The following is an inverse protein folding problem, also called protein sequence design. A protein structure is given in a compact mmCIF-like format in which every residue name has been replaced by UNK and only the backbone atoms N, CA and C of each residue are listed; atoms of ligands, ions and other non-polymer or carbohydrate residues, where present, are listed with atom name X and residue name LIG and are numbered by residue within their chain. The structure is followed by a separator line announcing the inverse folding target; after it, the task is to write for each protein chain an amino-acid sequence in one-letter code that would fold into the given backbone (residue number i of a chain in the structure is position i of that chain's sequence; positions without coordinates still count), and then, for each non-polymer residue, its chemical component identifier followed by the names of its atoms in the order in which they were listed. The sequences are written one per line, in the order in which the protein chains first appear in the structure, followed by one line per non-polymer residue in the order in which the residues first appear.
data_IF_028288789856
#
_entry.id   IF_028288789856
#
_cell.length_a   1.000
_cell.length_b   1.000
_cell.length_c   1.000
_cell.angle_alpha   90.00
_cell.angle_beta   90.00
_cell.angle_gamma   90.00
#
_symmetry.space_group_name_H-M   'P 1'
#
loop_
_entity.id
_entity.type
_entity.pdbx_description
1 polymer ?
#
# COMPACT_ATOMS: atom_id res chain seq x y z
N UNK A 1 -20.45 11.59 19.58
CA UNK A 1 -20.03 13.07 20.05
C UNK A 1 -18.81 13.65 20.75
N UNK A 2 -17.86 13.74 20.33
CA UNK A 2 -16.80 14.35 21.01
C UNK A 2 -17.03 15.81 21.71
N UNK A 3 -17.24 16.16 22.57
CA UNK A 3 -17.68 17.72 23.11
C UNK A 3 -16.20 18.36 22.92
N UNK A 4 -16.45 19.19 22.27
CA UNK A 4 -15.61 20.22 21.46
C UNK A 4 -14.57 21.04 22.72
N UNK A 5 -13.48 20.56 23.44
CA UNK A 5 -12.92 20.73 24.36
C UNK A 5 -12.29 22.51 24.20
N UNK A 6 -12.75 22.80 23.29
CA UNK A 6 -11.62 23.74 22.19
C UNK A 6 -12.55 25.58 22.24
N UNK A 7 -12.17 26.13 23.29
CA UNK A 7 -12.70 27.29 23.24
C UNK A 7 -12.40 28.52 22.09
N UNK A 8 -14.00 28.52 21.67
CA UNK A 8 -13.31 29.65 20.33
C UNK A 8 -12.55 31.00 20.74
N UNK A 9 -11.87 31.52 20.24
CA UNK A 9 -11.15 32.60 20.56
C UNK A 9 -12.06 34.05 21.43
N UNK A 10 -13.00 34.02 20.52
CA UNK A 10 -14.27 35.02 21.07
C UNK A 10 -14.20 34.52 22.60
N UNK A 11 -15.09 33.22 22.68
CA UNK A 11 -15.41 33.11 24.28
C UNK A 11 -13.79 32.96 25.27
N UNK A 12 -12.50 33.20 24.77
CA UNK A 12 -11.69 32.83 25.82
C UNK A 12 -11.05 34.51 25.62
N UNK A 13 -11.30 35.53 25.05
CA UNK A 13 -11.67 36.70 24.87
C UNK A 13 -12.71 37.70 25.84
N UNK A 14 -13.72 36.67 26.07
CA UNK A 14 -14.61 37.35 26.44
C UNK A 14 -15.04 36.73 28.38
N UNK A 15 -14.37 35.78 28.01
CA UNK A 15 -14.02 35.05 30.03
C UNK A 15 -13.37 36.07 30.51
N UNK A 16 -11.91 36.59 29.90
CA UNK A 16 -10.85 37.07 30.23
C UNK A 16 -11.47 38.87 30.64
N UNK A 17 -12.02 39.03 29.76
CA UNK A 17 -13.03 41.05 30.06
C UNK A 17 -13.82 40.29 30.86
N UNK A 18 -14.93 38.81 31.16
CA UNK A 18 -15.55 38.98 32.40
C UNK A 18 -15.28 39.26 33.42
N UNK A 19 -13.88 38.29 33.97
CA UNK A 19 -13.14 38.46 35.13
C UNK A 19 -12.20 39.73 35.29
N UNK A 20 -11.70 40.47 34.33
CA UNK A 20 -11.39 41.47 34.32
C UNK A 20 -12.34 42.54 35.34
N UNK A 21 -13.79 42.48 34.56
CA UNK A 21 -14.84 43.21 34.57
C UNK A 21 -15.18 42.37 36.55
N UNK A 22 -15.43 41.59 37.05
CA UNK A 22 -15.48 41.23 38.00
C UNK A 22 -14.21 41.77 39.01
N UNK A 23 -13.01 41.54 39.17
CA UNK A 23 -12.17 42.24 39.87
C UNK A 23 -11.87 44.02 39.71
N UNK A 24 -12.31 44.25 39.08
CA UNK A 24 -12.05 45.86 39.00
C UNK A 24 -13.29 46.69 38.67
N UNK A 25 -14.32 46.25 38.00
CA UNK A 25 -15.69 46.52 37.82
C UNK A 25 -15.62 47.78 36.60
N UNK A 26 -14.05 47.59 36.30
CA UNK A 26 -14.33 48.69 34.66
C UNK A 26 -14.41 47.73 33.49
N UNK A 27 -14.96 48.38 32.64
CA UNK A 27 -14.98 47.51 31.18
C UNK A 27 -13.60 47.85 30.48
N UNK A 28 -12.72 46.39 29.74
CA UNK A 28 -11.86 46.32 29.00
C UNK A 28 -11.99 47.48 27.88
N UNK A 29 -13.04 46.91 27.14
CA UNK A 29 -13.34 47.62 26.19
C UNK A 29 -13.68 49.28 25.79
N UNK A 30 -13.28 50.03 27.74
CA UNK A 30 -13.03 51.75 27.17
C UNK A 30 -11.80 51.76 27.89
N UNK A 31 -11.04 50.48 27.60
CA UNK A 31 -9.34 50.83 28.33
C UNK A 31 -8.82 50.63 26.77
N UNK A 32 -8.96 50.80 25.14
CA UNK A 32 -7.68 50.26 24.30
C UNK A 32 -6.31 49.59 24.32
N UNK A 33 -5.31 50.06 25.29
CA UNK A 33 -4.33 49.49 25.49
C UNK A 33 -4.57 48.09 26.09
N UNK A 34 -5.83 47.63 27.40
CA UNK A 34 -5.91 46.50 27.91
C UNK A 34 -6.33 45.70 27.02
N UNK A 35 -6.92 46.39 26.27
CA UNK A 35 -8.38 45.17 25.46
C UNK A 35 -6.90 44.83 24.39
N UNK A 36 -6.09 44.94 24.25
CA UNK A 36 -5.04 45.25 23.00
C UNK A 36 -4.20 44.08 23.43
N UNK A 37 -4.24 44.14 24.73
CA UNK A 37 -3.63 42.93 25.43
C UNK A 37 -4.33 41.91 25.83
N UNK A 38 -5.17 42.08 25.74
CA UNK A 38 -6.35 40.81 25.94
C UNK A 38 -6.72 39.80 24.78
N UNK A 39 -6.70 40.76 23.73
CA UNK A 39 -6.59 39.90 22.18
C UNK A 39 -5.47 39.10 22.05
N UNK A 40 -4.35 39.80 22.66
CA UNK A 40 -2.92 38.87 22.15
C UNK A 40 -2.75 38.11 22.94
N UNK A 41 -2.91 38.07 24.16
CA UNK A 41 -3.04 36.89 25.15
C UNK A 41 -4.11 35.91 25.01
N UNK A 42 -5.60 36.27 24.48
CA UNK A 42 -6.47 35.28 23.56
C UNK A 42 -6.09 34.80 22.47
N UNK A 43 -4.92 35.36 21.35
CA UNK A 43 -4.37 34.80 20.57
C UNK A 43 -3.44 33.66 20.70
N UNK A 44 -2.90 33.83 21.75
CA UNK A 44 -2.13 33.02 22.17
C UNK A 44 -2.55 31.61 23.05
N UNK A 45 -3.43 31.55 23.60
CA UNK A 45 -4.79 30.44 24.27
C UNK A 45 -5.27 29.98 23.19
N UNK A 46 -5.68 30.39 22.20
CA UNK A 46 -6.48 30.05 21.09
C UNK A 46 -5.67 28.86 20.21
N UNK A 47 -3.96 29.27 20.01
CA UNK A 47 -3.29 28.78 19.43
C UNK A 47 -2.92 27.31 20.38
N UNK A 48 -2.56 27.74 21.51
CA UNK A 48 -2.23 26.56 22.53
C UNK A 48 -3.33 25.63 22.79
N UNK A 49 -5.27 26.11 22.72
CA UNK A 49 -6.38 25.27 22.76
C UNK A 49 -6.25 24.36 21.31
N UNK A 50 -5.56 24.94 20.35
CA UNK A 50 -5.44 24.29 18.65
C UNK A 50 -4.97 23.01 18.71
N UNK A 51 -3.40 23.42 19.44
CA UNK A 51 -2.41 22.44 19.56
C UNK A 51 -2.78 21.48 20.33
N UNK A 52 -3.12 21.78 21.83
CA UNK A 52 -3.98 20.61 22.50
C UNK A 52 -5.03 19.58 21.73
N UNK A 53 -6.04 19.97 20.58
CA UNK A 53 -6.76 19.29 19.85
C UNK A 53 -6.13 18.21 18.94
N UNK A 54 -5.40 18.88 18.44
CA UNK A 54 -4.46 18.54 17.53
C UNK A 54 -3.44 16.80 18.39
N UNK A 55 -2.81 17.27 19.24
CA UNK A 55 -2.33 16.53 20.33
C UNK A 55 -3.21 15.21 20.72
N UNK A 56 -4.43 15.76 21.10
CA UNK A 56 -5.66 14.51 21.80
C UNK A 56 -5.90 13.97 20.45
N UNK A 57 -6.02 15.07 18.83
CA UNK A 57 -6.55 13.42 17.73
C UNK A 57 -5.10 12.45 17.82
N UNK A 58 -4.29 12.78 18.04
CA UNK A 58 -2.74 12.33 17.76
C UNK A 58 -2.69 11.06 18.76
N UNK A 59 -3.38 11.14 19.94
CA UNK A 59 -3.14 10.05 21.10
C UNK A 59 -4.48 8.44 20.53
N UNK A 60 -4.70 8.49 20.19
CA UNK A 60 -5.42 7.28 19.54
C UNK A 60 -5.08 6.93 18.24
N UNK A 61 -4.75 5.87 18.19
CA UNK A 61 -4.46 4.97 16.38
C UNK A 61 -5.63 5.56 15.72
N UNK A 62 -7.22 5.41 16.17
CA UNK A 62 -8.20 5.98 15.46
C UNK A 62 -8.54 7.02 14.42
N UNK A 63 -7.49 8.09 15.52
CA UNK A 63 -7.69 9.41 15.15
C UNK A 63 -6.10 10.16 14.85
N UNK A 64 -5.02 9.28 15.07
CA UNK A 64 -4.05 9.53 14.51
C UNK A 64 -3.82 9.67 12.75
N UNK A 65 -2.97 10.59 12.37
CA UNK A 65 -2.65 10.36 11.05
C UNK A 65 -1.33 10.75 10.73
N UNK A 66 -0.62 10.04 9.42
CA UNK A 66 0.72 10.28 8.78
C UNK A 66 1.55 9.70 9.90
N UNK A 67 2.52 10.33 10.42
CA UNK A 67 3.94 9.77 11.14
C UNK A 67 3.19 9.66 12.53
N UNK A 68 2.65 10.33 13.37
CA UNK A 68 1.75 9.64 14.60
C UNK A 68 1.08 8.43 14.53
N UNK A 69 0.53 7.91 13.54
CA UNK A 69 -0.31 6.97 12.96
C UNK A 69 1.00 5.62 12.90
N UNK A 70 2.07 5.63 12.42
CA UNK A 70 3.15 5.39 11.77
C UNK A 70 4.06 4.72 13.37
N UNK A 71 4.14 5.88 14.09
CA UNK A 71 4.37 4.94 15.83
C UNK A 71 3.59 4.25 16.74
N UNK A 72 2.06 4.77 16.28
CA UNK A 72 1.06 3.88 16.78
C UNK A 72 1.08 2.23 15.96
N UNK A 73 1.85 2.31 15.06
CA UNK A 73 1.84 0.79 14.23
C UNK A 73 2.94 0.66 14.60
N UNK A 74 4.13 1.05 15.15
CA UNK A 74 5.53 0.61 15.35
C UNK A 74 5.57 0.14 16.70
N UNK A 75 4.54 0.49 17.83
CA UNK A 75 4.71 -0.12 18.83
C UNK A 75 3.58 -1.07 19.18
N UNK A 76 2.54 -1.77 18.10
CA UNK A 76 2.26 -3.00 17.88
C UNK A 76 3.28 -3.76 17.09
N UNK A 77 4.70 -3.51 16.30
CA UNK A 77 5.36 -4.31 15.49
C UNK A 77 5.09 -4.00 14.36
N UNK A 78 3.97 -3.05 13.83
CA UNK A 78 3.68 -2.94 12.30
C UNK A 78 4.70 -1.84 11.42
N UNK A 79 5.13 -1.65 10.56
CA UNK A 79 5.35 -1.11 10.07
C UNK A 79 4.07 -0.57 8.75
N UNK A 80 4.49 0.79 8.41
CA UNK A 80 3.55 1.22 7.04
C UNK A 80 4.48 0.40 5.49
N UNK A 81 3.45 0.02 4.75
CA UNK A 81 3.47 -0.74 3.34
C UNK A 81 4.17 0.46 2.32
N UNK A 82 5.41 0.70 2.14
CA UNK A 82 6.42 1.40 1.33
C UNK A 82 5.14 1.00 -0.34
N UNK A 83 5.71 1.59 -1.33
CA UNK A 83 5.05 1.87 -2.43
C UNK A 83 6.52 0.91 -3.28
N UNK A 84 5.47 0.14 -4.00
CA UNK A 84 5.98 -0.64 -4.95
C UNK A 84 6.27 -1.03 -6.13
N UNK A 85 7.01 -1.23 -7.09
CA UNK A 85 6.70 -1.12 -8.25
C UNK A 85 6.66 -2.12 -9.05
N UNK A 86 5.63 -2.82 -10.21
CA UNK A 86 5.27 -3.91 -10.67
C UNK A 86 6.54 -4.12 -11.51
N UNK A 87 6.57 -5.58 -11.22
CA UNK A 87 7.09 -6.44 -11.75
C UNK A 87 6.77 -7.46 -13.31
N UNK A 88 7.54 -7.87 -13.91
CA UNK A 88 7.08 -8.68 -14.58
C UNK A 88 8.08 -8.94 -15.87
N UNK A 89 7.58 -9.65 -17.23
CA UNK A 89 8.50 -9.66 -18.27
C UNK A 89 8.19 -9.05 -19.72
N UNK A 90 9.12 -8.49 -20.30
CA UNK A 90 8.95 -8.05 -21.42
C UNK A 90 9.63 -9.21 -22.52
N UNK A 91 8.86 -9.13 -23.77
CA UNK A 91 9.37 -10.24 -24.94
C UNK A 91 9.79 -8.73 -25.84
N UNK A 92 11.17 -8.89 -26.28
CA UNK A 92 11.53 -8.53 -27.55
C UNK A 92 11.39 -9.14 -28.88
N UNK A 93 10.73 -8.77 -30.45
CA UNK A 93 11.05 -9.21 -31.24
C UNK A 93 11.79 -8.41 -32.29
N UNK A 94 12.05 -9.34 -33.32
CA UNK A 94 12.43 -8.99 -33.85
C UNK A 94 11.62 -9.17 -35.74
N UNK A 95 11.72 -8.30 -36.60
CA UNK A 95 10.97 -8.91 -38.06
C UNK A 95 10.96 -10.13 -38.79
N UNK A 96 12.42 -10.79 -38.55
CA UNK A 96 12.86 -11.71 -39.07
C UNK A 96 13.93 -12.38 -38.04
N UNK A 97 14.27 -13.92 -38.45
CA UNK A 97 15.31 -14.34 -37.09
C UNK A 97 16.71 -13.76 -37.80
N UNK A 98 16.88 -13.12 -36.83
CA UNK A 98 18.49 -12.74 -36.20
C UNK A 98 19.84 -13.62 -37.32
N UNK A 99 20.27 -12.43 -38.09
CA UNK A 99 21.42 -13.27 -38.50
C UNK A 99 22.68 -13.10 -37.70
N UNK A 100 23.15 -12.12 -36.64
CA UNK A 100 23.56 -11.72 -36.30
C UNK A 100 23.23 -11.69 -34.53
N UNK A 101 23.94 -11.99 -33.00
CA UNK A 101 23.34 -11.60 -32.17
C UNK A 101 23.20 -10.43 -32.18
N UNK A 102 21.83 -9.64 -31.33
CA UNK A 102 21.16 -8.38 -31.44
C UNK A 102 20.82 -8.53 -29.82
N UNK A 103 21.52 -7.33 -29.05
CA UNK A 103 20.97 -7.09 -27.87
C UNK A 103 20.22 -5.85 -27.76
N UNK A 104 19.50 -6.39 -26.35
CA UNK A 104 18.45 -5.47 -25.94
C UNK A 104 19.03 -5.14 -24.65
N UNK A 105 19.34 -3.75 -24.22
CA UNK A 105 20.42 -3.15 -23.15
C UNK A 105 19.75 -3.01 -22.03
N UNK A 106 19.84 -3.22 -21.11
CA UNK A 106 19.23 -2.59 -19.76
C UNK A 106 18.68 -1.49 -19.65
N UNK A 107 17.89 -1.01 -18.86
CA UNK A 107 17.08 -0.14 -18.90
C UNK A 107 16.41 0.69 -20.34
N UNK A 108 15.89 -0.08 -21.12
CA UNK A 108 15.51 0.14 -22.56
C UNK A 108 13.80 0.20 -21.93
N UNK A 109 13.18 1.61 -21.98
CA UNK A 109 12.18 1.78 -21.32
C UNK A 109 11.05 1.62 -22.30
N UNK A 110 9.97 0.64 -22.37
CA UNK A 110 8.40 1.00 -23.09
C UNK A 110 7.53 1.23 -22.34
N UNK A 111 6.64 1.11 -22.72
CA UNK A 111 5.32 1.95 -22.63
C UNK A 111 3.77 1.13 -22.91
N UNK A 112 2.98 1.55 -22.02
CA UNK A 112 1.50 1.01 -22.23
C UNK A 112 1.08 1.65 -23.68
N UNK A 113 0.36 1.45 -24.78
CA UNK A 113 -0.26 2.44 -26.10
C UNK A 113 -1.34 2.99 -25.12
N UNK A 114 -1.25 4.60 -25.91
CA UNK A 114 -1.88 5.45 -25.34
C UNK A 114 -2.06 5.99 -24.14
N UNK A 115 -1.21 5.03 -22.79
CA UNK A 115 -0.65 5.81 -21.92
C UNK A 115 0.59 5.84 -21.37
N UNK A 116 1.26 6.88 -22.56
CA UNK A 116 3.44 6.98 -22.00
C UNK A 116 3.46 7.29 -21.11
N UNK A 117 2.73 7.34 -19.72
CA UNK A 117 3.26 7.53 -18.47
C UNK A 117 3.00 6.34 -17.49
N UNK A 118 2.50 5.21 -18.11
CA UNK A 118 3.06 3.69 -17.81
C UNK A 118 4.03 3.87 -18.33
N UNK A 119 5.09 3.47 -17.59
CA UNK A 119 6.46 3.23 -18.38
C UNK A 119 7.24 1.76 -17.07
N UNK A 120 7.94 1.47 -18.13
CA UNK A 120 8.60 -0.29 -17.77
C UNK A 120 10.03 -0.18 -18.17
N UNK A 121 10.60 -0.47 -17.48
CA UNK A 121 12.26 -0.33 -17.79
C UNK A 121 13.10 -1.89 -17.61
N UNK A 122 13.82 -2.42 -18.53
CA UNK A 122 14.62 -3.66 -18.57
C UNK A 122 15.31 -3.69 -17.33
N UNK A 123 15.69 -4.43 -16.46
CA UNK A 123 16.68 -4.61 -15.36
C UNK A 123 18.09 -5.27 -15.39
N UNK A 124 17.43 -5.82 -16.88
CA UNK A 124 18.61 -6.89 -17.23
C UNK A 124 19.41 -6.56 -19.18
N UNK A 125 20.40 -6.62 -19.45
CA UNK A 125 20.46 -6.49 -21.17
C UNK A 125 20.17 -7.88 -20.92
N UNK A 126 19.87 -8.31 -22.30
CA UNK A 126 19.60 -9.69 -23.05
C UNK A 126 19.65 -9.86 -24.32
N UNK A 127 20.47 -10.95 -24.90
CA UNK A 127 20.75 -10.90 -26.13
C UNK A 127 19.67 -12.14 -27.11
N UNK A 128 19.41 -11.57 -28.22
CA UNK A 128 18.61 -12.62 -29.25
C UNK A 128 19.48 -13.23 -30.00
N UNK A 129 19.98 -15.07 -29.72
CA UNK A 129 21.08 -15.13 -30.47
C UNK A 129 20.52 -15.67 -31.89
N UNK A 130 21.47 -15.53 -32.95
CA UNK A 130 21.60 -15.91 -34.02
C UNK A 130 20.26 -17.05 -34.52
N UNK A 131 19.44 -17.24 -35.51
CA UNK A 131 18.57 -17.97 -35.28
C UNK A 131 17.15 -17.83 -34.87
N UNK A 132 17.14 -17.11 -33.99
CA UNK A 132 16.15 -16.86 -32.85
C UNK A 132 15.60 -15.46 -33.54
N UNK A 133 13.90 -15.25 -32.72
CA UNK A 133 13.18 -13.57 -33.18
C UNK A 133 12.61 -13.44 -32.46
N UNK A 134 12.56 -14.12 -30.73
CA UNK A 134 12.43 -13.48 -29.42
C UNK A 134 13.25 -13.60 -28.05
N UNK A 135 13.49 -12.76 -27.34
CA UNK A 135 14.35 -12.61 -25.74
C UNK A 135 13.18 -11.86 -25.03
N UNK A 136 13.26 -13.05 -23.96
CA UNK A 136 12.06 -12.50 -22.58
C UNK A 136 13.21 -11.91 -21.82
N UNK A 137 12.87 -10.25 -21.04
CA UNK A 137 14.04 -9.66 -20.56
C UNK A 137 12.96 -9.08 -19.10
N UNK A 138 13.84 -9.73 -18.16
CA UNK A 138 12.40 -8.95 -16.90
C UNK A 138 12.77 -7.56 -17.07
N UNK A 139 11.63 -7.08 -16.63
CA UNK A 139 11.13 -5.46 -15.77
C UNK A 139 10.59 -5.13 -15.32
N UNK A 140 10.63 -3.51 -14.30
CA UNK A 140 9.99 -2.86 -13.28
C UNK A 140 9.24 -2.02 -14.25
N UNK A 141 8.10 -1.65 -13.12
CA UNK A 141 7.65 -0.36 -13.49
C UNK A 141 8.62 0.69 -13.33
N UNK A 142 8.74 2.11 -14.30
CA UNK A 142 9.14 3.15 -13.59
C UNK A 142 8.50 4.24 -12.04
N UNK A 143 7.08 3.76 -12.43
CA UNK A 143 6.43 4.02 -11.56
C UNK A 143 5.80 3.05 -10.49
N UNK A 144 5.65 3.69 -8.95
CA UNK A 144 4.80 2.50 -8.04
C UNK A 144 3.72 3.25 -7.83
N UNK A 145 2.44 2.66 -8.60
CA UNK A 145 1.26 2.25 -8.49
C UNK A 145 0.39 1.24 -8.57
N UNK A 146 -1.26 1.30 -7.86
CA UNK A 146 -0.99 -0.03 -9.11
C UNK A 146 -2.12 -0.01 -10.63
N UNK A 147 -1.70 1.16 -11.01
CA UNK A 147 -1.84 1.27 -12.59
C UNK A 147 -1.07 0.62 -13.40
N UNK A 148 0.18 0.75 -12.37
CA UNK A 148 1.33 -0.17 -13.32
C UNK A 148 0.97 -1.92 -13.45
N UNK A 149 -0.12 -2.60 -12.89
CA UNK A 149 -0.40 -3.65 -12.98
C UNK A 149 -1.39 -4.03 -14.00
N UNK A 150 -0.39 -4.21 -15.13
CA UNK A 150 -0.87 -3.80 -16.64
C UNK A 150 -0.95 -5.48 -16.92
N UNK A 151 -2.04 -5.35 -17.74
CA UNK A 151 -2.71 -6.91 -18.12
C UNK A 151 -1.33 -7.40 -19.28
N UNK A 152 -1.26 -8.86 -19.70
CA UNK A 152 -0.88 -9.36 -20.90
C UNK A 152 -1.33 -8.53 -22.17
N UNK A 153 -0.11 -8.11 -23.13
CA UNK A 153 -0.28 -7.53 -24.44
C UNK A 153 -0.72 -6.05 -24.40
N UNK A 154 -0.63 -5.65 -23.19
CA UNK A 154 -0.75 -3.81 -22.90
C UNK A 154 0.55 -3.22 -23.24
N UNK A 155 1.65 -3.52 -22.77
CA UNK A 155 2.94 -2.85 -23.00
C UNK A 155 3.63 -3.09 -24.66
N UNK A 156 3.20 -1.95 -25.38
CA UNK A 156 3.52 -2.42 -27.11
C UNK A 156 4.64 -1.53 -27.71
N UNK A 157 4.57 -0.29 -26.72
CA UNK A 157 5.30 0.65 -27.37
C UNK A 157 6.78 0.93 -26.56
N UNK A 158 7.89 1.32 -27.51
CA UNK A 158 9.34 1.48 -27.07
C UNK A 158 9.47 3.12 -27.22
N UNK A 159 10.10 3.37 -26.07
CA UNK A 159 10.23 4.29 -25.69
C UNK A 159 11.70 5.08 -26.67
N UNK A 160 13.04 4.05 -26.28
CA UNK A 160 14.20 3.96 -26.25
C UNK A 160 14.52 2.97 -27.44
N UNK A 161 13.92 2.84 -28.51
CA UNK A 161 14.20 1.28 -29.38
C UNK A 161 15.68 0.56 -29.29
N UNK A 162 15.65 -0.10 -29.06
CA UNK A 162 16.79 -0.79 -29.45
C UNK A 162 17.39 -1.06 -31.04
N UNK A 163 18.67 -1.47 -31.38
CA UNK A 163 18.66 -1.21 -32.73
C UNK A 163 18.15 -2.84 -33.26
N UNK A 164 17.60 -3.02 -34.17
CA UNK A 164 16.85 -4.23 -34.92
C UNK A 164 15.67 -4.41 -34.58
N UNK A 165 15.09 -4.30 -33.19
CA UNK A 165 14.26 -4.30 -32.22
C UNK A 165 13.26 -4.17 -33.22
N UNK A 166 11.86 -4.66 -33.55
CA UNK A 166 10.77 -4.08 -34.17
C UNK A 166 9.69 -4.01 -33.44
N UNK A 167 9.06 -4.93 -32.34
CA UNK A 167 8.14 -5.00 -31.20
C UNK A 167 8.40 -5.66 -29.95
N UNK A 168 7.41 -4.85 -29.06
CA UNK A 168 7.68 -5.35 -27.73
C UNK A 168 6.75 -6.35 -27.53
N UNK A 169 6.14 -6.78 -26.39
CA UNK A 169 5.23 -7.09 -25.77
C UNK A 169 5.05 -7.78 -24.25
N UNK A 170 4.46 -7.96 -23.51
CA UNK A 170 4.58 -8.50 -21.86
C UNK A 170 3.35 -9.92 -22.45
N UNK A 171 3.89 -11.16 -21.90
CA UNK A 171 3.05 -12.33 -22.03
C UNK A 171 2.31 -12.26 -21.61
N UNK A 172 2.78 -12.15 -20.09
CA UNK A 172 2.28 -12.27 -18.41
C UNK A 172 1.76 -10.85 -18.09
N UNK A 173 0.89 -10.81 -16.87
CA UNK A 173 0.57 -9.62 -16.51
C UNK A 173 1.74 -9.12 -15.82
N UNK A 174 1.89 -7.69 -15.60
CA UNK A 174 2.53 -7.04 -14.68
C UNK A 174 2.19 -6.84 -13.51
N UNK A 175 2.93 -7.55 -12.22
CA UNK A 175 2.15 -7.42 -11.15
C UNK A 175 3.31 -6.64 -9.90
N UNK A 176 2.51 -6.44 -8.52
CA UNK A 176 3.42 -6.30 -6.69
C UNK A 176 3.20 -4.31 -7.33
N UNK A 177 2.98 -4.00 -8.40
CA UNK A 177 2.83 -2.25 -8.23
C UNK A 177 1.53 -1.75 -7.15
N UNK A 178 2.28 -1.01 -6.18
CA UNK A 178 1.28 -0.36 -4.85
C UNK A 178 1.85 0.74 -4.78
N UNK A 179 0.81 1.51 -4.26
CA UNK A 179 1.09 2.97 -3.61
C UNK A 179 1.47 2.64 -1.97
N UNK A 180 2.03 3.57 -1.53
CA UNK A 180 2.14 3.55 -0.19
C UNK A 180 0.91 3.58 0.28
N UNK A 181 0.82 2.45 1.63
CA UNK A 181 -0.15 2.45 2.18
C UNK A 181 -0.78 3.58 2.92
N UNK A 182 -2.65 3.60 2.97
CA UNK A 182 -3.01 4.88 3.37
C UNK A 182 -3.52 4.58 4.82
N UNK A 183 -3.60 5.97 5.68
CA UNK A 183 -3.61 6.15 6.83
C UNK A 183 -4.80 4.81 7.27
N UNK A 184 -5.48 4.77 6.49
CA UNK A 184 -7.03 3.84 6.91
C UNK A 184 -6.77 2.64 6.72
N UNK A 185 -5.92 2.16 5.72
CA UNK A 185 -5.77 0.66 5.97
C UNK A 185 -4.51 0.22 7.20
N UNK A 186 -4.01 1.44 7.16
CA UNK A 186 -2.89 0.56 8.09
C UNK A 186 -3.37 0.75 9.58
N UNK A 187 -4.66 1.77 9.85
CA UNK A 187 -5.12 1.67 11.03
C UNK A 187 -5.75 0.55 10.66
N UNK A 188 -6.42 0.02 10.02
CA UNK A 188 -7.73 -1.17 9.90
C UNK A 188 -6.17 -2.56 10.74
N UNK A 189 -5.15 -2.82 9.79
CA UNK A 189 -4.00 -3.55 10.06
C UNK A 189 -3.87 -3.10 11.91
N UNK A 190 -3.61 -1.80 12.42
CA UNK A 190 -3.47 -1.34 13.97
C UNK A 190 -4.36 -2.41 14.67
N UNK A 191 -5.49 -2.21 13.69
CA UNK A 191 -7.18 -2.88 14.89
C UNK A 191 -6.82 -4.31 14.94
N UNK A 192 -6.69 -4.60 13.58
CA UNK A 192 -6.64 -5.94 13.23
C UNK A 192 -5.68 -7.00 14.53
N UNK A 193 -4.46 -6.25 14.69
CA UNK A 193 -3.38 -6.76 15.76
C UNK A 193 -3.92 -6.76 17.18
N UNK A 194 -4.53 -5.76 17.44
CA UNK A 194 -5.06 -5.67 18.50
C UNK A 194 -6.08 -6.41 19.47
N UNK A 195 -7.17 -6.81 18.09
CA UNK A 195 -8.57 -7.66 18.43
C UNK A 195 -7.42 -9.00 18.48
N UNK A 196 -6.08 -9.57 17.94
CA UNK A 196 -6.13 -10.95 18.50
C UNK A 196 -4.36 -10.56 18.13
N UNK A 197 -4.43 -10.09 19.70
CA UNK A 197 -2.30 -9.95 19.67
C UNK A 197 -2.23 -11.26 19.69
N UNK A 198 -0.50 -11.19 18.81
CA UNK A 198 0.48 -12.30 19.10
C UNK A 198 0.73 -12.58 20.34
N UNK A 199 0.10 -14.15 20.72
CA UNK A 199 1.17 -14.75 21.94
C UNK A 199 2.00 -15.38 21.78
N UNK A 200 2.65 -15.51 20.99
CA UNK A 200 3.96 -16.70 20.41
C UNK A 200 3.47 -17.98 19.72
N UNK A 201 2.53 -18.23 20.07
CA UNK A 201 2.26 -19.95 19.84
C UNK A 201 0.64 -20.26 18.75
N UNK A 202 -0.02 -18.98 18.55
CA UNK A 202 -1.36 -18.58 18.17
C UNK A 202 -0.93 -18.77 16.50
N UNK A 203 -1.89 -19.04 15.96
CA UNK A 203 -2.11 -18.90 14.19
C UNK A 203 -2.23 -17.40 13.83
N UNK A 204 -2.42 -16.74 14.39
CA UNK A 204 -1.89 -15.13 14.38
C UNK A 204 -0.81 -14.53 14.40
N UNK A 205 0.00 -15.37 15.34
CA UNK A 205 1.11 -14.84 15.25
C UNK A 205 2.74 -15.30 14.22
N UNK A 206 1.93 -16.74 14.01
CA UNK A 206 2.67 -17.06 12.30
C UNK A 206 2.22 -16.80 11.38
N UNK A 207 0.97 -16.26 11.24
CA UNK A 207 0.78 -15.52 10.05
C UNK A 207 1.25 -14.10 10.02
N UNK A 208 1.19 -13.39 10.94
CA UNK A 208 2.18 -12.14 11.00
C UNK A 208 3.67 -12.29 11.14
N UNK A 209 4.12 -13.15 11.07
CA UNK A 209 5.84 -13.70 11.05
C UNK A 209 6.28 -14.13 9.43
N UNK A 210 4.91 -14.86 8.85
CA UNK A 210 5.29 -15.28 7.07
C UNK A 210 4.59 -14.00 6.77
N UNK A 211 4.00 -12.91 6.64
CA UNK A 211 3.31 -11.85 6.09
C UNK A 211 4.52 -10.69 6.23
N UNK A 212 5.47 -11.25 6.92
CA UNK A 212 6.61 -9.88 7.30
C UNK A 212 7.51 -10.07 5.86
N UNK A 213 7.50 -11.17 5.07
CA UNK A 213 8.32 -11.63 3.97
C UNK A 213 7.59 -10.71 2.82
N UNK A 214 8.73 -10.12 2.13
CA UNK A 214 8.89 -9.12 1.16
C UNK A 214 8.10 -9.89 0.00
N UNK A 215 7.90 -11.35 -0.11
CA UNK A 215 7.74 -12.20 -1.70
C UNK A 215 6.21 -12.46 -0.76
N UNK A 216 5.57 -12.71 -0.06
CA UNK A 216 4.00 -12.86 0.56
C UNK A 216 2.73 -11.81 0.43
N UNK A 217 2.33 -11.94 -0.41
CA UNK A 217 0.86 -10.79 -0.33
C UNK A 217 0.22 -11.42 0.49
N UNK A 218 -0.16 -12.61 1.08
CA UNK A 218 -1.12 -12.70 2.51
C UNK A 218 -0.62 -14.51 2.39
N UNK A 219 -0.85 -14.02 3.64
CA UNK A 219 -1.49 -15.89 4.31
C UNK A 219 -2.23 -16.31 5.20
N UNK A 220 -2.58 -17.91 5.27
CA UNK A 220 -3.53 -18.26 5.82
C UNK A 220 -3.13 -19.35 6.81
N UNK A 221 -2.93 -19.41 8.10
CA UNK A 221 -2.36 -20.51 8.90
C UNK A 221 -3.46 -21.26 9.26
N UNK A 222 -3.83 -22.47 9.39
CA UNK A 222 -4.62 -23.49 9.59
C UNK A 222 -4.01 -24.51 10.51
N UNK A 223 -3.99 -24.80 12.06
CA UNK A 223 -3.47 -25.40 12.87
C UNK A 223 -3.71 -26.87 12.19
N UNK A 224 -2.90 -27.51 12.72
CA UNK A 224 -3.28 -29.06 12.55
C UNK A 224 -3.93 -29.47 13.08
N UNK A 225 -5.31 -31.03 13.12
CA UNK A 225 -5.55 -31.64 13.69
C UNK A 225 -4.92 -32.33 14.32
N UNK A 226 -5.43 -33.83 14.54
CA UNK A 226 -4.68 -34.43 15.02
C UNK A 226 -3.09 -35.08 14.86
N UNK A 227 -2.80 -35.08 13.67
CA UNK A 227 -1.33 -35.25 13.01
C UNK A 227 -0.11 -34.42 13.70
N UNK A 228 -0.46 -32.96 14.24
CA UNK A 228 0.24 -32.20 14.69
C UNK A 228 0.91 -31.30 13.50
N UNK A 229 0.32 -31.49 12.45
CA UNK A 229 0.75 -30.63 11.15
C UNK A 229 0.22 -29.31 10.81
N UNK A 230 0.99 -28.32 10.38
CA UNK A 230 0.43 -26.84 10.78
C UNK A 230 0.40 -26.18 9.31
N UNK A 231 -0.48 -26.49 8.69
CA UNK A 231 -0.92 -25.70 7.40
C UNK A 231 -0.80 -24.50 6.97
N UNK A 232 0.44 -24.20 6.37
CA UNK A 232 0.51 -22.21 6.20
C UNK A 232 0.03 -22.57 4.61
N UNK A 233 -1.21 -21.84 4.07
CA UNK A 233 -1.20 -21.60 2.84
C UNK A 233 -0.86 -19.71 2.37
N UNK A 234 -0.12 -19.94 1.31
CA UNK A 234 0.68 -18.65 1.18
C UNK A 234 0.49 -18.42 -0.69
N UNK A 235 0.19 -17.29 -0.51
CA UNK A 235 0.13 -16.10 -1.67
C UNK A 235 1.06 -15.64 -1.87
N UNK A 236 2.01 -15.31 -3.05
CA UNK A 236 2.75 -14.71 -3.39
C UNK A 236 2.94 -13.80 -4.23
N UNK A 237 3.42 -12.47 -3.98
CA UNK A 237 3.46 -11.38 -4.86
C UNK A 237 3.69 -11.83 -6.28
N UNK A 238 4.47 -12.61 -6.64
CA UNK A 238 5.06 -13.06 -8.04
C UNK A 238 3.87 -14.14 -8.85
N UNK A 239 2.99 -14.28 -8.33
CA UNK A 239 2.35 -15.81 -8.44
C UNK A 239 2.41 -17.31 -8.29
N UNK A 240 3.28 -17.41 -8.22
CA UNK A 240 3.68 -18.82 -7.64
C UNK A 240 4.73 -18.88 -6.20
N UNK A 241 4.72 -20.26 -5.80
CA UNK A 241 5.28 -20.32 -4.73
C UNK A 241 6.69 -21.11 -5.00
N UNK A 242 7.42 -20.56 -5.32
CA UNK A 242 8.38 -21.32 -5.79
C UNK A 242 9.29 -22.22 -4.25
N UNK A 243 10.47 -23.37 -4.59
CA UNK A 243 10.81 -23.92 -3.37
C UNK A 243 11.54 -22.57 -2.55
N UNK A 244 12.39 -21.84 -3.12
CA UNK A 244 12.96 -20.93 -1.89
C UNK A 244 12.14 -20.11 -1.35
N UNK A 245 10.96 -19.97 -1.27
CA UNK A 245 9.95 -18.91 -0.58
C UNK A 245 9.15 -20.19 0.35
N UNK A 246 9.49 -21.29 0.05
CA UNK A 246 8.64 -22.25 1.04
C UNK A 246 9.88 -22.88 1.92
N UNK A 247 11.00 -22.21 1.46
CA UNK A 247 12.26 -22.79 2.49
C UNK A 247 12.24 -21.64 3.52
N UNK A 248 11.92 -20.19 3.36
CA UNK A 248 12.11 -19.06 3.58
C UNK A 248 11.07 -18.78 4.82
N UNK A 249 9.95 -19.42 4.45
CA UNK A 249 8.68 -19.70 5.45
C UNK A 249 9.04 -20.44 6.26
N UNK A 250 9.46 -21.46 5.89
CA UNK A 250 9.35 -22.62 6.67
C UNK A 250 10.54 -22.46 8.06
N UNK A 251 12.08 -21.92 7.48
CA UNK A 251 13.03 -21.12 8.74
C UNK A 251 12.22 -20.05 9.34
N UNK A 252 11.67 -19.59 8.78
CA UNK A 252 10.89 -18.08 9.81
C UNK A 252 9.95 -18.60 10.51
N UNK A 253 9.16 -19.78 10.30
CA UNK A 253 8.03 -20.85 11.01
C UNK A 253 8.76 -21.60 12.33
N UNK A 254 10.35 -22.27 11.58
CA UNK A 254 10.67 -23.06 13.04
C UNK A 254 10.38 -22.81 14.09
N UNK A 255 11.40 -21.45 14.00
CA UNK A 255 11.63 -20.58 15.37
C UNK A 255 10.15 -20.34 16.41
N UNK A 256 9.42 -20.60 15.42
CA UNK A 256 8.13 -20.17 16.00
C UNK A 256 7.08 -21.33 16.27
N UNK A 257 7.35 -22.40 16.06
CA UNK A 257 6.75 -23.82 16.08
C UNK A 257 7.14 -24.29 17.42
N UNK A 258 6.19 -24.86 17.83
CA UNK A 258 6.43 -25.58 19.34
C UNK A 258 7.28 -27.41 18.45
N UNK A 259 7.85 -27.61 19.62
CA UNK A 259 8.70 -29.05 19.16
C UNK A 259 7.53 -30.29 19.05
N UNK A 260 7.61 -31.04 17.83
CA UNK A 260 7.16 -31.63 17.40
C UNK A 260 5.50 -31.45 16.77
N UNK A 261 5.84 -30.23 16.19
CA UNK A 261 5.09 -29.68 15.14
C UNK A 261 5.62 -29.45 13.82
N UNK A 262 4.79 -30.53 12.88
CA UNK A 262 5.64 -29.95 11.38
C UNK A 262 4.73 -28.93 10.58
N UNK A 263 5.46 -28.21 9.38
CA UNK A 263 5.35 -27.33 9.38
C UNK A 263 4.77 -27.79 7.29
N UNK A 264 3.55 -27.34 7.08
CA UNK A 264 3.40 -27.75 6.13
C UNK A 264 2.98 -26.11 4.70
N UNK A 265 3.99 -25.99 3.94
CA UNK A 265 3.48 -24.37 3.08
C UNK A 265 3.04 -24.92 2.07
N UNK A 266 1.80 -24.80 2.09
CA UNK A 266 1.33 -24.79 0.80
C UNK A 266 0.79 -23.40 -0.02
N UNK A 267 0.96 -23.71 -1.84
CA UNK A 267 0.43 -22.50 -2.46
C UNK A 267 -1.28 -22.59 -2.55
N UNK A 268 -1.42 -20.90 -2.26
CA UNK A 268 -3.58 -20.56 -2.09
C UNK A 268 -3.34 -20.93 -3.31
N UNK A 269 -4.76 -22.32 -3.70
CA UNK A 269 -5.62 -22.59 -5.10
C UNK A 269 -6.31 -20.70 -4.84
N UNK A 270 -6.34 -20.33 -6.31
CA UNK A 270 -6.85 -19.63 -7.17
C UNK A 270 -8.75 -20.02 -7.44
N UNK A 271 -9.33 -19.78 -6.98
CA UNK A 271 -10.91 -20.37 -7.42
C UNK A 271 -11.29 -18.85 -7.37
N UNK A 272 -11.88 -19.41 -9.11
CA UNK A 272 -12.47 -18.11 -9.81
C UNK A 272 -14.30 -18.11 -9.48
N UNK A 273 -14.56 -16.93 -9.18
CA UNK A 273 -15.92 -16.99 -8.09
C UNK A 273 -16.40 -16.12 -9.63
N UNK A 274 -17.69 -16.61 -10.10
CA UNK A 274 -18.48 -16.10 -11.21
C UNK A 274 -19.09 -15.13 -10.41
N UNK A 275 -19.44 -13.54 -10.50
CA UNK A 275 -20.62 -12.48 -10.08
C UNK A 275 -21.17 -12.22 -11.05
N UNK A 276 -22.61 -12.54 -11.04
CA UNK A 276 -23.69 -11.93 -11.41
C UNK A 276 -24.26 -11.61 -11.19
N UNK A 277 -24.04 -10.06 -11.57
CA UNK A 277 -24.72 -8.74 -11.19
C UNK A 277 -26.14 -7.86 -12.04
N UNK A 278 -27.12 -7.97 -11.32
CA UNK A 278 -28.51 -7.08 -12.66
C UNK A 278 -28.10 -5.78 -11.66
N UNK A 279 -28.08 -4.49 -12.84
CA UNK A 279 -28.22 -3.18 -12.35
C UNK A 279 -29.13 -2.88 -12.81
N UNK A 280 -29.93 -2.01 -12.31
CA UNK A 280 -31.36 -1.20 -12.64
C UNK A 280 -30.29 0.70 -13.42
N UNK A 281 -30.43 0.82 -14.46
CA UNK A 281 -30.23 1.67 -15.12
C UNK A 281 -30.80 2.82 -14.95
N UNK A 282 -30.89 4.09 -14.22
CA UNK A 282 -31.79 5.19 -14.71
C UNK A 282 -31.85 5.74 -15.75
N UNK A 283 -33.18 6.34 -15.92
CA UNK A 283 -33.64 7.00 -17.40
C UNK A 283 -32.79 7.67 -17.96
N UNK A 284 -31.77 7.56 -18.97
CA UNK A 284 -30.98 8.87 -19.52
C UNK A 284 -29.50 8.10 -19.27
N UNK A 285 -29.31 7.09 -18.54
CA UNK A 285 -27.66 6.86 -18.31
C UNK A 285 -27.27 5.91 -19.71
N UNK A 286 -25.93 6.04 -19.82
CA UNK A 286 -25.52 4.92 -20.89
C UNK A 286 -25.20 3.33 -20.10
N UNK A 287 -25.67 2.16 -21.34
CA UNK A 287 -25.68 1.25 -20.80
C UNK A 287 -24.28 0.72 -20.76
N UNK A 288 -23.82 0.93 -22.20
CA UNK A 288 -22.47 0.81 -21.99
C UNK A 288 -21.03 1.57 -21.12
N UNK A 289 -21.47 2.99 -20.77
CA UNK A 289 -20.27 3.54 -19.51
C UNK A 289 -21.01 2.98 -17.97
N UNK A 290 -21.96 2.20 -17.94
CA UNK A 290 -22.60 1.43 -16.29
C UNK A 290 -21.63 0.31 -16.43
N UNK A 291 -22.05 -0.61 -17.40
CA UNK A 291 -21.11 -1.62 -17.63
C UNK A 291 -19.31 -1.73 -17.67
N UNK A 292 -19.29 -0.73 -18.20
CA UNK A 292 -17.42 -0.42 -17.89
C UNK A 292 -17.22 -0.14 -16.52
N UNK A 293 -18.16 0.79 -15.31
CA UNK A 293 -18.00 1.15 -14.52
C UNK A 293 -18.23 0.07 -13.36
N UNK A 294 -18.91 -1.09 -13.64
CA UNK A 294 -18.92 -2.37 -12.79
C UNK A 294 -18.08 -3.41 -13.00
#
# INVERSE_FOLDING_TARGET
DGCPMRATYQEITDKMRAAFFDACGEKPEDLPELDARFRSVATELYALSVFGDHVQSQVFADTARGADLDRHAADVGLQRKGASAAAGVLTFSLAQAAEAAVTVPADTVCSVAGQPYLQFATTKAATIPAGEWTVDVPAVSLGKTTAHNVEPGCITVMVNPPAGIRGVTNANRFSGGAAVETDTALRQRICQVQQVPPNGVNTACLAAAVEQLDRVLSCKVCPGGSDYIVTVYVRSRQGQVDDELRLAVTEKLDILTLAGCFIDVQEAKKQPVQLVCSAQILAGADPATVRSAL
#
